data_IF_202510316785
#
_entry.id   IF_202510316785
#
_cell.length_a   1.000
_cell.length_b   1.000
_cell.length_c   1.000
_cell.angle_alpha   90.00
_cell.angle_beta   90.00
_cell.angle_gamma   90.00
#
_symmetry.space_group_name_H-M   'P 1'
#
loop_
_entity.id
_entity.type
_entity.pdbx_description
1 polymer ?
#
# COMPACT_ATOMS: atom_id res chain seq x y z
N UNK A 1 39.90 14.17 4.65
CA UNK A 1 38.96 13.57 3.66
C UNK A 1 38.36 12.49 4.47
N UNK A 2 37.75 12.24 5.20
CA UNK A 2 36.96 10.84 5.62
C UNK A 2 36.11 10.57 4.65
N UNK A 3 36.99 9.24 3.59
CA UNK A 3 36.71 8.12 2.47
C UNK A 3 35.06 7.87 3.82
N UNK A 4 34.17 8.36 3.94
CA UNK A 4 32.93 7.79 4.47
C UNK A 4 32.50 7.33 3.53
N UNK A 5 32.65 6.10 2.22
CA UNK A 5 31.83 5.35 1.73
C UNK A 5 31.18 4.75 3.12
N UNK A 6 30.19 5.10 3.76
CA UNK A 6 29.95 4.71 4.80
C UNK A 6 28.17 3.59 4.63
N UNK A 7 29.05 2.34 4.09
CA UNK A 7 28.69 1.22 4.31
C UNK A 7 27.13 1.08 2.83
N UNK A 8 27.96 0.63 1.92
CA UNK A 8 27.89 -0.72 1.53
C UNK A 8 27.46 -1.73 1.76
N UNK A 9 26.72 -2.41 2.74
CA UNK A 9 26.68 -3.42 3.51
C UNK A 9 25.84 -3.79 4.82
N UNK A 10 24.78 -3.00 4.48
CA UNK A 10 23.26 -3.53 4.96
C UNK A 10 22.57 -4.50 4.29
N UNK A 11 22.60 -5.76 3.96
CA UNK A 11 22.17 -6.35 3.17
C UNK A 11 20.81 -6.65 3.45
N UNK A 12 19.58 -6.40 2.80
CA UNK A 12 18.19 -6.60 2.28
C UNK A 12 17.58 -6.16 3.39
N UNK A 13 16.65 -6.09 2.93
CA UNK A 13 14.94 -5.73 3.23
C UNK A 13 14.46 -4.56 2.67
N UNK A 14 14.99 -3.66 2.66
CA UNK A 14 14.36 -2.50 1.39
C UNK A 14 13.63 -3.34 -0.04
N UNK A 15 11.78 -3.05 0.19
CA UNK A 15 11.45 -3.43 -1.22
C UNK A 15 11.59 -2.19 -2.10
N UNK A 16 11.49 -3.57 -3.80
CA UNK A 16 11.52 -3.22 -4.85
C UNK A 16 10.60 -3.34 -5.41
N UNK A 17 10.19 -2.53 -6.97
CA UNK A 17 8.88 -2.92 -7.53
C UNK A 17 9.28 -4.03 -8.13
N UNK A 18 10.40 -4.54 -8.50
CA UNK A 18 10.81 -6.38 -8.63
C UNK A 18 10.45 -7.50 -7.83
N UNK A 19 10.64 -6.77 -6.55
CA UNK A 19 10.32 -7.48 -5.49
C UNK A 19 9.61 -7.91 -4.68
N UNK A 20 8.21 -6.79 -5.05
CA UNK A 20 7.73 -6.60 -4.45
C UNK A 20 6.21 -7.64 -4.21
N UNK A 21 5.55 -8.42 -3.07
CA UNK A 21 5.14 -9.46 -3.23
C UNK A 21 3.96 -9.58 -4.27
N UNK A 22 3.94 -10.88 -4.83
CA UNK A 22 2.92 -10.89 -5.74
C UNK A 22 1.40 -10.47 -5.39
N UNK A 23 0.63 -10.67 -4.44
CA UNK A 23 -0.33 -10.50 -3.73
C UNK A 23 -0.83 -8.98 -3.91
N UNK A 24 0.68 -8.32 -3.58
CA UNK A 24 0.78 -6.70 -3.44
C UNK A 24 0.64 -6.03 -4.86
N UNK A 25 1.34 -6.63 -5.99
CA UNK A 25 1.00 -6.10 -7.28
C UNK A 25 -0.18 -6.84 -8.02
N UNK A 26 -0.52 -7.82 -7.49
CA UNK A 26 -2.12 -7.85 -8.31
C UNK A 26 -2.73 -7.36 -7.37
N UNK A 27 -3.30 -6.93 -6.55
CA UNK A 27 -4.26 -5.85 -5.52
C UNK A 27 -3.77 -4.53 -5.92
N UNK A 28 -2.88 -3.90 -6.22
CA UNK A 28 -2.50 -2.50 -6.17
C UNK A 28 -1.81 -2.07 -7.79
N UNK A 29 -2.35 -0.96 -8.43
CA UNK A 29 -2.35 -0.83 -9.77
C UNK A 29 -0.32 -0.10 -9.52
N UNK A 30 0.03 0.44 -10.26
CA UNK A 30 1.99 0.39 -10.90
C UNK A 30 1.83 1.79 -9.66
N UNK A 31 0.97 2.88 -9.87
CA UNK A 31 1.76 4.04 -9.05
C UNK A 31 1.06 3.77 -7.69
N UNK A 32 0.14 3.21 -7.21
CA UNK A 32 0.25 2.51 -5.82
C UNK A 32 1.59 1.83 -5.50
N UNK A 33 1.68 0.89 -5.96
CA UNK A 33 2.66 0.18 -5.85
C UNK A 33 3.90 1.17 -5.45
N UNK A 34 4.40 1.87 -6.51
CA UNK A 34 5.48 3.13 -5.69
C UNK A 34 5.44 3.79 -4.67
N UNK A 35 3.76 4.00 -4.12
CA UNK A 35 3.58 4.68 -2.94
C UNK A 35 3.59 3.35 -1.51
N UNK A 36 3.50 2.74 -1.54
CA UNK A 36 3.10 1.39 -0.84
C UNK A 36 5.16 1.39 -0.56
N UNK A 37 6.11 1.48 -1.74
CA UNK A 37 7.71 1.05 -1.52
C UNK A 37 7.90 2.26 -1.09
N UNK A 38 7.37 3.23 -1.34
CA UNK A 38 8.08 4.74 -0.46
C UNK A 38 7.91 5.12 0.84
N UNK A 39 6.28 4.46 1.33
CA UNK A 39 6.19 4.21 2.58
C UNK A 39 6.85 3.19 3.42
N UNK A 40 7.34 2.24 2.86
CA UNK A 40 7.48 0.60 3.70
C UNK A 40 8.89 1.13 3.79
N UNK A 41 9.71 1.25 2.65
CA UNK A 41 11.51 1.82 2.78
C UNK A 41 11.63 2.97 3.96
N UNK A 42 10.83 3.70 3.57
CA UNK A 42 10.81 4.96 4.89
C UNK A 42 10.65 4.81 6.20
N UNK A 43 9.64 3.68 6.69
CA UNK A 43 9.16 3.20 7.69
C UNK A 43 10.48 2.33 7.94
N UNK A 44 10.56 1.37 7.29
CA UNK A 44 12.03 -0.14 7.68
C UNK A 44 13.04 0.73 8.28
N UNK A 45 13.61 1.45 6.74
CA UNK A 45 15.14 2.22 7.49
C UNK A 45 14.86 2.74 8.95
N UNK A 46 13.86 3.38 9.50
CA UNK A 46 13.35 4.20 10.69
C UNK A 46 13.59 2.93 12.45
N UNK A 47 12.78 2.37 11.56
CA UNK A 47 11.89 0.98 12.89
C UNK A 47 12.53 -0.04 12.36
N UNK A 48 13.34 -0.56 11.62
CA UNK A 48 13.84 -2.11 10.98
C UNK A 48 12.91 -2.67 11.15
N UNK A 49 11.36 -2.55 11.08
CA UNK A 49 10.43 -3.53 11.57
C UNK A 49 9.31 -3.35 9.86
N UNK A 50 9.81 -4.97 9.61
CA UNK A 50 9.29 -5.34 8.33
C UNK A 50 7.94 -5.44 8.58
N UNK A 51 7.15 -5.81 9.44
CA UNK A 51 5.49 -6.22 9.59
C UNK A 51 5.14 -4.76 9.93
N UNK A 52 5.65 -3.57 10.50
CA UNK A 52 5.27 -2.62 10.84
C UNK A 52 5.27 -1.55 9.67
N UNK A 53 6.45 -1.66 8.62
CA UNK A 53 6.50 -0.91 7.29
C UNK A 53 5.55 -1.19 6.66
N UNK A 54 5.11 -2.70 6.53
CA UNK A 54 4.08 -2.86 5.46
C UNK A 54 2.85 -2.65 5.98
N UNK A 55 2.48 -2.27 7.18
CA UNK A 55 0.91 -1.84 7.80
C UNK A 55 0.68 -0.56 7.57
N UNK A 56 1.93 0.43 7.40
CA UNK A 56 2.01 1.54 7.41
C UNK A 56 2.30 1.91 5.90
N UNK A 57 2.72 0.79 5.14
CA UNK A 57 2.53 1.24 3.70
C UNK A 57 0.95 0.89 3.15
N UNK A 58 0.30 0.03 3.92
CA UNK A 58 -0.81 -0.56 3.20
C UNK A 58 -2.21 1.03 3.61
N UNK A 59 -1.59 1.45 5.02
CA UNK A 59 -2.60 2.28 5.30
C UNK A 59 -2.24 3.70 4.69
N UNK A 60 -1.17 3.99 3.97
CA UNK A 60 -0.61 4.78 2.59
C UNK A 60 -1.94 4.68 1.73
N UNK A 61 -1.74 3.96 1.45
CA UNK A 61 -3.06 3.48 -0.03
C UNK A 61 -4.18 3.50 0.79
N UNK A 62 -4.02 2.97 1.81
CA UNK A 62 -6.42 2.77 2.45
C UNK A 62 -6.59 4.28 2.66
N UNK A 63 -5.37 5.14 3.46
CA UNK A 63 -5.87 6.52 3.48
C UNK A 63 -6.32 7.56 1.91
N UNK A 64 -5.50 7.02 1.46
CA UNK A 64 -5.43 8.04 -0.10
C UNK A 64 -6.68 7.94 -1.20
N UNK A 65 -7.54 8.89 -0.99
CA UNK A 65 -8.49 9.48 -1.97
C UNK A 65 -8.65 9.40 -3.10
N UNK A 66 -7.37 9.14 -3.93
CA UNK A 66 -7.12 8.36 -5.31
C UNK A 66 -7.33 7.01 -5.35
N UNK A 67 -7.64 6.32 -4.25
CA UNK A 67 -7.56 4.87 -4.38
C UNK A 67 -8.92 4.29 -3.74
N UNK A 68 -9.94 3.15 -4.35
CA UNK A 68 -10.71 2.82 -3.37
C UNK A 68 -10.44 1.18 -3.63
N UNK A 69 -11.02 0.19 -2.93
CA UNK A 69 -11.15 -1.40 -2.72
C UNK A 69 -12.39 -1.43 -3.47
N UNK A 70 -12.14 -2.19 -4.79
CA UNK A 70 -13.46 -2.66 -5.74
C UNK A 70 -13.66 -3.40 -4.64
N UNK A 71 -14.79 -4.52 -5.11
CA UNK A 71 -15.44 -5.95 -4.75
C UNK A 71 -14.76 -7.43 -5.09
N UNK A 72 -13.52 -6.92 -5.57
CA UNK A 72 -12.72 -8.03 -6.23
C UNK A 72 -11.51 -8.05 -4.91
N UNK A 73 -11.79 -7.17 -4.03
CA UNK A 73 -10.45 -7.34 -3.14
C UNK A 73 -9.32 -6.30 -3.53
N UNK A 74 -9.30 -6.04 -5.10
CA UNK A 74 -8.22 -4.91 -5.48
C UNK A 74 -8.53 -3.51 -5.48
N UNK A 75 -7.47 -2.42 -5.41
CA UNK A 75 -7.26 -1.23 -5.42
C UNK A 75 -7.52 -1.04 -6.63
N UNK A 76 -8.55 -0.33 -6.81
CA UNK A 76 -8.80 1.26 -8.27
C UNK A 76 -8.08 2.52 -7.99
N UNK A 77 -7.41 3.12 -9.00
CA UNK A 77 -7.47 4.70 -9.28
C UNK A 77 -8.80 5.22 -9.17
N UNK A 78 -9.09 6.20 -8.24
CA UNK A 78 -10.59 7.02 -7.93
C UNK A 78 -10.56 8.17 -9.59
N UNK A 79 -11.07 8.06 -10.48
CA UNK A 79 -11.64 8.98 -11.17
C UNK A 79 -11.65 10.20 -10.71
N UNK A 80 -11.27 11.39 -11.23
CA UNK A 80 -12.24 12.47 -10.64
C UNK A 80 -13.59 13.04 -10.64
N UNK A 81 -14.12 12.04 -11.70
CA UNK A 81 -15.57 12.17 -12.89
C UNK A 81 -16.58 11.16 -12.22
N UNK A 82 -16.58 10.48 -11.09
CA UNK A 82 -17.75 9.02 -11.08
C UNK A 82 -17.82 8.99 -9.69
N UNK A 83 -17.91 10.74 -8.92
CA UNK A 83 -18.88 10.34 -8.14
C UNK A 83 -20.63 9.89 -8.34
N UNK A 84 -20.88 9.18 -8.13
CA UNK A 84 -22.16 8.58 -8.36
C UNK A 84 -22.28 6.61 -8.61
N UNK A 85 -21.76 6.05 -6.95
CA UNK A 85 -22.38 4.64 -7.58
C UNK A 85 -22.02 4.17 -5.80
N UNK A 86 -23.05 4.77 -5.23
CA UNK A 86 -23.21 3.43 -3.80
C UNK A 86 -22.15 2.88 -2.85
N UNK A 87 -21.33 2.88 -2.03
CA UNK A 87 -20.84 2.47 -0.91
C UNK A 87 -22.20 2.57 0.44
N UNK A 88 -23.28 2.17 -0.12
CA UNK A 88 -24.05 2.11 0.79
C UNK A 88 -23.64 0.76 1.69
N UNK A 89 -23.57 1.19 3.10
CA UNK A 89 -23.43 0.94 4.60
C UNK A 89 -24.50 0.13 4.29
N UNK A 90 -25.27 -1.01 3.76
CA UNK A 90 -25.78 -2.17 4.30
C UNK A 90 -25.40 -3.04 5.78
N UNK A 91 -25.36 -2.60 6.32
CA UNK A 91 -25.42 -3.24 7.57
C UNK A 91 -27.00 -4.12 7.68
N UNK A 92 -26.59 -5.73 7.68
CA UNK A 92 -27.25 -6.34 7.78
C UNK A 92 -28.84 -6.54 8.13
N UNK A 93 -30.11 -6.54 7.71
CA UNK A 93 -31.14 -6.70 8.01
C UNK A 93 -31.88 -7.78 7.52
N UNK A 94 -31.55 -9.21 8.11
CA UNK A 94 -32.26 -10.25 7.76
C UNK A 94 -33.52 -10.29 7.91
N UNK A 95 -34.18 -10.84 6.78
CA UNK A 95 -35.41 -10.81 6.67
C UNK A 95 -36.21 -12.25 7.23
N UNK A 96 -36.88 -12.17 8.40
CA UNK A 96 -37.71 -13.29 9.15
C UNK A 96 -39.11 -12.56 9.82
N UNK A 97 -40.15 -12.83 10.09
CA UNK A 97 -40.99 -13.27 9.38
C UNK A 97 -42.80 -12.79 10.04
#
# INVERSE_FOLDING_TARGET
>A
MTDVRHRIQEKATMLTLENLPQDVKESLPQEAQRMYLAAYNSFLENSKDEQAAARVAWQTIEMNEHYTRGEDGKWHRRKPEEDGGAGDKALGVAPQS
#
